data_IF_870976814384
#
_entry.id   IF_870976814384
#
_cell.length_a   1.000
_cell.length_b   1.000
_cell.length_c   1.000
_cell.angle_alpha   90.00
_cell.angle_beta   90.00
_cell.angle_gamma   90.00
#
_symmetry.space_group_name_H-M   'P 1'
#
loop_
_entity.id
_entity.type
_entity.pdbx_description
1 polymer ?
#
# COMPACT_ATOMS: atom_id res chain seq x y z
N UNK A 1 -6.35 21.21 7.90
CA UNK A 1 -6.15 20.40 7.09
C UNK A 1 -5.15 19.91 7.69
N UNK A 2 -5.48 18.22 7.58
CA UNK A 2 -4.66 17.29 8.45
C UNK A 2 -3.16 17.55 8.34
N UNK A 3 -2.27 17.85 9.69
CA UNK A 3 -0.84 17.86 9.27
C UNK A 3 0.10 16.71 8.86
N UNK A 4 -0.06 16.04 7.64
CA UNK A 4 0.91 14.89 6.97
C UNK A 4 2.29 15.14 7.46
N UNK A 5 2.84 14.30 8.20
CA UNK A 5 4.67 14.23 8.23
C UNK A 5 5.08 14.18 7.40
N UNK A 6 5.14 13.36 5.98
CA UNK A 6 5.54 13.57 4.81
C UNK A 6 4.60 14.02 3.99
N UNK A 7 4.95 13.97 2.84
CA UNK A 7 3.97 14.87 1.60
C UNK A 7 4.08 13.65 0.30
N UNK A 8 5.35 13.02 0.07
CA UNK A 8 5.60 11.87 -0.70
C UNK A 8 6.15 11.21 -0.01
N UNK A 9 6.39 9.92 -0.32
CA UNK A 9 6.74 8.66 0.38
C UNK A 9 7.05 7.34 -0.77
N UNK A 10 7.88 6.53 -0.59
CA UNK A 10 8.03 4.85 -1.85
C UNK A 10 7.90 4.41 -0.43
N UNK A 11 6.74 3.72 -1.00
CA UNK A 11 6.23 2.65 -0.25
C UNK A 11 6.79 1.28 -0.74
N UNK A 12 7.70 0.31 0.02
CA UNK A 12 8.62 -1.01 -0.52
C UNK A 12 7.82 -2.00 -0.02
N UNK A 13 6.98 -2.65 -0.73
CA UNK A 13 6.15 -3.89 -0.33
C UNK A 13 7.01 -5.24 -0.53
N UNK A 14 6.90 -6.39 -0.28
CA UNK A 14 7.61 -7.45 -0.51
C UNK A 14 6.60 -8.55 -1.54
N UNK A 15 6.99 -9.14 -2.75
CA UNK A 15 5.92 -10.27 -3.47
C UNK A 15 5.43 -11.16 -1.63
N UNK A 16 6.07 -11.35 -1.62
CA UNK A 16 5.54 -12.26 -0.08
C UNK A 16 4.17 -11.89 0.48
N UNK A 17 4.29 -10.27 0.52
CA UNK A 17 3.17 -9.53 1.32
C UNK A 17 1.95 -9.65 0.53
N UNK A 18 2.18 -10.06 -1.00
CA UNK A 18 1.14 -9.29 -1.76
C UNK A 18 0.30 -11.06 -1.72
N UNK A 19 1.40 -12.18 -1.23
CA UNK A 19 0.42 -13.42 -1.57
C UNK A 19 -0.18 -13.93 -0.09
N UNK A 20 -0.14 -13.06 0.73
CA UNK A 20 -1.24 -13.33 2.06
C UNK A 20 -0.48 -14.92 2.72
N UNK A 21 -2.08 -15.42 2.89
CA UNK A 21 -1.46 -16.88 3.63
C UNK A 21 -1.30 -18.16 2.65
N UNK A 22 -1.32 -17.67 1.30
CA UNK A 22 -1.25 -18.72 0.22
C UNK A 22 0.42 -19.06 0.17
N UNK A 23 1.07 -18.34 0.66
CA UNK A 23 2.23 -18.11 0.31
C UNK A 23 3.33 -18.24 -1.06
N UNK A 24 2.36 -18.17 -1.91
CA UNK A 24 2.93 -18.18 -3.48
C UNK A 24 1.70 -17.47 -4.12
N UNK A 25 1.85 -16.70 -5.34
CA UNK A 25 0.96 -16.63 -5.81
C UNK A 25 0.68 -14.60 -5.24
N UNK A 26 -0.67 -14.50 -6.14
CA UNK A 26 -1.54 -13.55 -5.34
C UNK A 26 -2.13 -13.79 -4.62
N UNK A 27 -2.99 -13.17 -3.11
CA UNK A 27 -3.78 -13.25 -2.58
C UNK A 27 -4.62 -11.55 -2.61
N UNK A 28 -6.05 -12.09 -3.38
CA UNK A 28 -7.25 -11.18 -3.55
C UNK A 28 -7.57 -10.22 -2.88
N UNK A 29 -7.55 -10.85 -1.28
CA UNK A 29 -8.14 -10.15 -0.28
C UNK A 29 -7.06 -9.00 0.49
N UNK A 30 -5.68 -9.68 0.38
CA UNK A 30 -4.72 -9.16 1.17
C UNK A 30 -4.12 -7.71 -0.18
N UNK A 31 -4.07 -7.69 -1.73
CA UNK A 31 -4.48 -7.07 -2.10
C UNK A 31 -5.42 -5.36 -2.14
N UNK A 32 -6.52 -5.82 -2.11
CA UNK A 32 -7.44 -5.20 -2.07
C UNK A 32 -7.60 -4.11 -0.09
N UNK A 33 -7.37 -4.98 0.03
CA UNK A 33 -6.69 -4.50 1.89
C UNK A 33 -5.63 -3.34 1.69
N UNK A 34 -4.86 -4.44 1.41
CA UNK A 34 -3.09 -2.87 0.69
C UNK A 34 -4.09 -1.79 -0.33
N UNK A 35 -4.46 -2.23 -1.52
CA UNK A 35 -5.19 -0.89 -1.80
C UNK A 35 -5.86 0.23 -1.39
N UNK A 36 -6.78 -0.21 -0.51
CA UNK A 36 -7.89 0.67 0.51
C UNK A 36 -6.81 1.37 1.19
N UNK A 37 -5.67 0.45 1.46
CA UNK A 37 -4.76 1.42 2.80
C UNK A 37 -4.12 2.72 1.79
N UNK A 38 -3.84 2.34 0.56
CA UNK A 38 -2.94 2.71 0.07
C UNK A 38 -3.63 4.47 -0.34
N UNK A 39 -5.14 4.01 -0.69
CA UNK A 39 -5.94 5.29 -1.30
C UNK A 39 -6.46 5.90 -0.03
N UNK A 40 -6.63 5.38 1.29
CA UNK A 40 -7.17 6.37 2.09
C UNK A 40 -5.77 7.53 2.77
N UNK A 41 -4.43 6.98 2.56
CA UNK A 41 -3.29 7.97 2.67
C UNK A 41 -2.91 9.13 1.13
N UNK A 42 -3.84 8.39 -0.15
CA UNK A 42 -3.62 9.35 -1.13
C UNK A 42 -4.14 10.77 -0.96
N UNK A 43 -5.85 9.66 -0.40
CA UNK A 43 -7.05 10.92 -0.29
C UNK A 43 -6.55 11.85 0.90
N UNK A 44 -5.84 11.58 1.61
CA UNK A 44 -4.63 12.96 2.40
C UNK A 44 -3.78 13.41 2.03
N UNK A 45 -3.82 13.41 0.31
CA UNK A 45 -3.11 14.43 -0.41
C UNK A 45 -1.24 13.66 -0.29
N UNK A 46 -1.33 12.95 0.22
CA UNK A 46 0.31 12.28 0.19
C UNK A 46 0.33 11.61 -1.33
N UNK A 47 1.41 12.18 -1.63
CA UNK A 47 1.87 11.21 -2.96
C UNK A 47 2.76 10.13 -2.96
N UNK A 48 2.30 8.79 -3.04
CA UNK A 48 3.02 7.59 -2.92
C UNK A 48 3.85 6.84 -4.46
N UNK A 49 5.09 6.94 -4.27
CA UNK A 49 5.11 5.65 -5.48
C UNK A 49 5.10 4.18 -4.58
N UNK A 50 5.41 3.02 -5.21
CA UNK A 50 5.10 1.74 -4.77
C UNK A 50 6.63 0.82 -5.57
N UNK A 51 6.98 0.54 -5.11
CA UNK A 51 8.30 -0.62 -4.90
C UNK A 51 7.85 -1.89 -4.58
N UNK A 52 7.65 -3.39 -5.49
CA UNK A 52 7.45 -4.68 -5.15
C UNK A 52 9.05 -5.18 -5.34
#
# INVERSE_FOLDING_TARGET
MQNVKYKRVVLKISGEALAGETNFGLDTETLDGIADSIKQVFELNVEVAIVV
#
